data_IF_059202424690
#
_entry.id   IF_059202424690
#
_cell.length_a   1.000
_cell.length_b   1.000
_cell.length_c   1.000
_cell.angle_alpha   90.00
_cell.angle_beta   90.00
_cell.angle_gamma   90.00
#
_symmetry.space_group_name_H-M   'P 1'
#
loop_
_entity.id
_entity.type
_entity.pdbx_description
1 polymer ?
#
# COMPACT_ATOMS: atom_id res chain seq x y z
N UNK A 1 1.47 17.93 1.65
CA UNK A 1 1.01 16.91 -0.04
C UNK A 1 -0.32 17.12 -0.37
N UNK A 2 -0.33 18.53 -0.91
CA UNK A 2 -1.78 18.86 -1.40
C UNK A 2 -2.29 19.37 -2.81
N UNK A 3 -1.20 18.73 -3.42
CA UNK A 3 -0.63 19.97 -4.73
C UNK A 3 -1.68 19.24 -6.15
N UNK A 4 -1.97 17.85 -6.30
CA UNK A 4 -2.58 17.22 -7.48
C UNK A 4 -4.32 17.05 -7.60
N UNK A 5 -4.87 18.00 -6.57
CA UNK A 5 -6.01 17.81 -6.63
C UNK A 5 -6.56 19.41 -6.40
N UNK A 6 -7.49 19.91 -7.51
CA UNK A 6 -7.96 21.12 -7.26
C UNK A 6 -9.39 21.31 -6.96
N UNK A 7 -9.97 21.80 -5.80
CA UNK A 7 -11.03 22.22 -5.41
C UNK A 7 -12.24 21.42 -6.49
N UNK A 8 -13.03 21.19 -5.64
CA UNK A 8 -14.42 20.74 -6.90
C UNK A 8 -15.34 21.75 -7.03
N UNK A 9 -14.64 22.88 -6.53
CA UNK A 9 -16.42 24.05 -6.49
C UNK A 9 -16.10 24.97 -7.64
N UNK A 10 -14.61 24.48 -8.04
CA UNK A 10 -14.65 25.60 -9.40
C UNK A 10 -15.05 25.01 -10.39
N UNK A 11 -15.38 25.89 -11.59
CA UNK A 11 -15.82 25.86 -12.81
C UNK A 11 -15.04 25.28 -13.73
N UNK A 12 -15.68 24.50 -14.95
CA UNK A 12 -15.20 23.25 -15.77
C UNK A 12 -14.10 24.09 -16.24
N UNK A 13 -14.25 25.27 -17.04
CA UNK A 13 -13.31 25.87 -17.43
C UNK A 13 -11.98 26.32 -16.47
N UNK A 14 -12.14 26.65 -15.32
CA UNK A 14 -11.08 26.80 -14.66
C UNK A 14 -10.58 25.82 -14.30
N UNK A 15 -11.74 24.96 -13.99
CA UNK A 15 -10.64 23.24 -13.41
C UNK A 15 -9.51 23.25 -14.92
N UNK A 16 -10.12 23.42 -16.09
CA UNK A 16 -9.36 22.86 -17.44
C UNK A 16 -8.01 23.84 -17.74
N UNK A 17 -7.50 25.14 -17.26
CA UNK A 17 -6.78 25.83 -17.26
C UNK A 17 -5.75 25.69 -16.26
N UNK A 18 -6.05 25.07 -15.09
CA UNK A 18 -5.35 24.83 -13.95
C UNK A 18 -4.94 23.48 -14.32
N UNK A 19 -5.60 22.07 -15.26
CA UNK A 19 -4.85 21.31 -14.79
C UNK A 19 -3.96 21.52 -15.91
N UNK A 20 -4.36 22.23 -17.60
CA UNK A 20 -3.22 22.67 -18.33
C UNK A 20 -1.57 23.24 -18.08
N UNK A 21 -2.23 24.13 -17.11
CA UNK A 21 -1.08 24.97 -15.96
C UNK A 21 0.00 23.94 -15.17
N UNK A 22 -1.13 23.28 -14.16
CA UNK A 22 -0.20 22.39 -13.30
C UNK A 22 0.48 21.09 -14.17
N UNK A 23 0.07 20.37 -14.77
CA UNK A 23 0.48 19.56 -15.85
C UNK A 23 1.73 19.66 -16.67
N UNK A 24 2.09 21.29 -16.97
CA UNK A 24 2.96 22.14 -17.66
C UNK A 24 3.75 22.34 -17.06
N UNK A 25 3.82 22.49 -15.85
CA UNK A 25 4.73 22.67 -14.65
C UNK A 25 5.43 21.73 -13.79
N UNK A 26 4.75 20.67 -14.68
CA UNK A 26 5.48 19.10 -13.46
C UNK A 26 5.09 19.26 -12.14
N UNK A 27 3.89 20.07 -11.71
CA UNK A 27 3.71 20.45 -10.34
C UNK A 27 3.11 18.94 -9.68
N UNK A 28 2.79 18.00 -10.68
CA UNK A 28 1.65 16.94 -10.61
C UNK A 28 2.70 15.72 -9.65
N UNK A 29 2.66 15.30 -8.96
CA UNK A 29 3.16 14.33 -7.95
C UNK A 29 2.54 12.57 -7.91
N UNK A 30 1.54 12.66 -8.34
CA UNK A 30 0.20 11.32 -8.91
C UNK A 30 1.75 10.21 -9.53
N UNK A 31 1.87 9.57 -9.17
CA UNK A 31 2.60 8.24 -9.39
C UNK A 31 1.57 7.08 -9.29
N UNK A 32 0.27 6.86 -9.16
CA UNK A 32 -0.52 6.04 -9.22
C UNK A 32 -1.79 6.58 -10.05
N UNK A 33 -2.55 5.95 -10.68
CA UNK A 33 -3.97 6.21 -11.27
C UNK A 33 -4.81 4.91 -11.04
N UNK A 34 -5.73 5.48 -9.87
CA UNK A 34 -6.49 4.15 -9.39
C UNK A 34 -7.24 4.55 -7.78
N UNK A 35 -8.11 3.77 -7.29
CA UNK A 35 -8.65 3.59 -6.09
C UNK A 35 -7.78 3.55 -5.18
N UNK A 36 -7.29 4.26 -3.55
CA UNK A 36 -6.70 4.04 -2.82
C UNK A 36 -6.85 2.29 -2.31
N UNK A 37 -7.61 1.57 -2.47
CA UNK A 37 -7.23 0.02 -2.44
C UNK A 37 -6.44 -0.54 -3.36
N UNK A 38 -6.76 -0.22 -4.81
CA UNK A 38 -5.57 -0.67 -5.67
C UNK A 38 -4.45 0.10 -5.06
N UNK A 39 -4.20 0.88 -5.30
CA UNK A 39 -2.65 1.73 -4.34
C UNK A 39 -2.09 0.92 -3.81
N UNK A 40 -2.73 0.57 -2.47
CA UNK A 40 -2.14 -0.11 -1.61
C UNK A 40 -1.86 -1.42 -2.15
N UNK A 41 -2.57 -2.11 -2.91
CA UNK A 41 -2.23 -4.06 -3.86
C UNK A 41 -0.98 -3.50 -4.16
N UNK A 42 -1.08 -2.50 -5.17
CA UNK A 42 0.31 -2.58 -5.63
C UNK A 42 1.05 -1.65 -5.29
N UNK A 43 1.45 -0.89 -4.06
CA UNK A 43 2.01 -0.71 -3.26
C UNK A 43 2.68 -1.49 -2.20
N UNK A 44 1.94 -2.82 -2.47
CA UNK A 44 2.41 -3.66 -1.36
C UNK A 44 3.36 -5.03 -2.15
N UNK A 45 3.24 -4.87 -3.55
CA UNK A 45 3.81 -5.59 -4.88
C UNK A 45 5.68 -4.78 -4.89
N UNK A 46 4.93 -3.81 -4.97
CA UNK A 46 6.47 -2.86 -5.22
C UNK A 46 7.60 -3.22 -4.23
N UNK A 47 6.99 -2.87 -2.71
CA UNK A 47 7.50 -2.70 -1.12
C UNK A 47 8.71 -4.02 -1.30
N UNK A 48 7.31 -5.50 -1.85
CA UNK A 48 8.23 -6.44 -1.39
C UNK A 48 9.05 -7.04 -2.63
N UNK A 49 8.91 -6.26 -3.85
CA UNK A 49 10.14 -6.50 -5.01
C UNK A 49 11.45 -6.11 -4.36
N UNK A 50 11.62 -4.71 -4.11
CA UNK A 50 12.38 -3.67 -3.42
C UNK A 50 13.21 -4.16 -2.19
N UNK A 51 11.79 -5.13 -0.93
CA UNK A 51 13.12 -6.21 0.08
C UNK A 51 13.81 -6.73 -0.32
N UNK A 52 13.64 -7.73 -2.18
CA UNK A 52 14.55 -8.61 -2.49
C UNK A 52 16.02 -7.90 -2.80
N UNK A 53 15.77 -6.67 -3.19
CA UNK A 53 16.86 -5.91 -3.86
C UNK A 53 17.75 -5.42 -2.85
N UNK A 54 17.54 -5.20 -1.56
CA UNK A 54 18.04 -4.72 -0.35
C UNK A 54 18.35 -5.85 0.50
N UNK A 55 18.04 -7.53 -0.12
CA UNK A 55 18.66 -8.49 0.63
C UNK A 55 18.44 -9.21 1.54
N UNK A 56 16.59 -8.60 2.15
CA UNK A 56 16.14 -9.42 2.98
C UNK A 56 14.56 -9.84 2.16
N UNK A 57 13.14 -10.52 2.69
CA UNK A 57 12.28 -11.06 2.47
C UNK A 57 11.38 -10.39 3.99
N UNK A 58 10.55 -9.99 3.17
CA UNK A 58 9.04 -9.66 4.68
C UNK A 58 8.37 -11.01 4.44
N UNK A 59 8.22 -11.03 5.41
CA UNK A 59 7.48 -12.81 6.26
C UNK A 59 6.44 -12.31 6.68
N UNK A 60 5.59 -10.99 7.07
CA UNK A 60 4.50 -10.95 7.92
C UNK A 60 3.97 -9.66 7.05
N UNK A 61 2.79 -9.47 6.60
CA UNK A 61 1.55 -8.91 5.93
C UNK A 61 0.63 -8.22 6.73
N UNK A 62 0.72 -6.95 7.89
CA UNK A 62 -0.24 -6.70 8.45
C UNK A 62 -1.14 -5.68 7.44
N UNK A 63 -2.67 -6.45 7.44
CA UNK A 63 -3.46 -5.77 6.75
C UNK A 63 -5.33 -5.86 7.63
N UNK A 64 -6.09 -5.45 6.82
CA UNK A 64 -7.54 -5.48 6.94
C UNK A 64 -8.06 -6.63 6.23
N UNK A 65 -8.64 -7.47 7.04
CA UNK A 65 -9.46 -8.01 7.09
C UNK A 65 -10.09 -8.38 5.42
N UNK A 66 -10.44 -7.12 4.84
CA UNK A 66 -11.21 -6.79 3.45
C UNK A 66 -9.52 -6.69 2.30
N UNK A 67 -8.13 -6.44 2.64
CA UNK A 67 -7.24 -6.38 1.90
C UNK A 67 -6.72 -7.33 0.56
N UNK A 68 -6.99 -6.65 0.00
CA UNK A 68 -6.70 -7.56 -1.13
C UNK A 68 -5.07 -7.67 -1.51
N UNK A 69 -4.25 -7.14 -0.53
CA UNK A 69 -2.62 -6.82 -1.21
C UNK A 69 -2.33 -8.55 -0.73
N UNK A 70 -2.89 -9.51 0.29
CA UNK A 70 -2.23 -10.62 0.31
C UNK A 70 -2.41 -12.04 -0.37
N UNK A 71 -3.80 -11.89 -1.01
CA UNK A 71 -3.90 -12.33 -2.09
C UNK A 71 -3.25 -12.33 -3.44
N UNK A 72 -2.98 -11.04 -3.97
CA UNK A 72 -2.13 -10.60 -5.10
C UNK A 72 -0.51 -11.00 -4.49
N UNK A 73 -0.17 -10.73 -3.57
CA UNK A 73 1.42 -11.24 -3.02
C UNK A 73 1.45 -12.87 -3.19
N UNK A 74 0.28 -13.30 -2.63
CA UNK A 74 0.45 -14.83 -2.52
C UNK A 74 0.26 -15.53 -4.13
N UNK A 75 -0.60 -14.81 -4.63
CA UNK A 75 -0.75 -15.40 -6.66
C UNK A 75 0.79 -15.16 -7.12
N UNK A 76 1.44 -13.76 -6.63
CA UNK A 76 2.41 -13.45 -7.55
C UNK A 76 3.80 -14.40 -7.41
N UNK A 77 3.12 -15.31 -6.43
CA UNK A 77 4.60 -16.26 -5.50
C UNK A 77 6.12 -15.49 -5.20
N UNK A 78 5.87 -14.24 -4.84
CA UNK A 78 6.72 -13.05 -4.95
C UNK A 78 8.22 -13.67 -4.43
N UNK A 79 7.88 -14.58 -3.84
CA UNK A 79 9.36 -15.24 -3.25
C UNK A 79 9.77 -16.52 -3.63
N UNK A 80 8.46 -17.30 -4.49
CA UNK A 80 8.85 -18.65 -4.65
C UNK A 80 8.20 -19.52 -3.50
N UNK A 81 7.59 -20.97 -4.15
CA UNK A 81 7.47 -21.64 -2.99
C UNK A 81 8.14 -21.94 -1.61
N UNK A 82 9.15 -21.46 -1.58
CA UNK A 82 10.18 -21.79 -0.24
C UNK A 82 10.08 -20.73 0.99
N UNK A 83 9.39 -19.65 0.95
CA UNK A 83 9.02 -18.62 1.40
C UNK A 83 7.08 -18.34 1.88
N UNK A 84 7.05 -18.45 2.30
CA UNK A 84 5.50 -18.45 3.07
C UNK A 84 4.91 -16.86 3.59
N UNK A 85 3.93 -16.39 3.10
CA UNK A 85 4.07 -14.74 3.78
C UNK A 85 2.53 -15.06 4.29
N UNK A 86 2.87 -14.74 5.43
CA UNK A 86 1.97 -14.60 6.96
C UNK A 86 1.24 -13.26 7.01
N UNK A 87 -0.40 -13.55 6.55
CA UNK A 87 -1.21 -12.90 6.97
C UNK A 87 -1.34 -12.33 8.64
N UNK A 88 -1.31 -10.98 9.06
CA UNK A 88 -1.25 -10.54 10.29
C UNK A 88 -3.00 -9.59 10.28
N UNK A 89 -4.05 -9.90 10.47
CA UNK A 89 -5.21 -9.05 10.70
C UNK A 89 -5.43 -8.26 11.67
N UNK A 90 -4.80 -8.23 12.67
CA UNK A 90 -4.83 -6.85 13.60
C UNK A 90 -3.62 -5.87 13.09
N UNK A 91 -4.33 -4.45 12.97
CA UNK A 91 -3.18 -3.36 13.01
C UNK A 91 -2.62 -3.22 14.39
N UNK A 92 -1.21 -3.08 14.66
CA UNK A 92 -1.01 -3.12 15.48
C UNK A 92 -1.11 -1.49 16.43
N UNK A 93 -1.75 -1.34 17.34
CA UNK A 93 -2.15 -0.14 18.57
C UNK A 93 -3.67 0.68 17.77
N UNK A 94 -4.17 -0.40 16.95
CA UNK A 94 -5.40 0.36 17.06
C UNK A 94 -5.95 0.82 17.77
N UNK A 95 -6.43 2.45 18.58
CA UNK A 95 -7.27 2.85 19.09
C UNK A 95 -8.65 2.78 18.92
N UNK A 96 -9.43 2.22 19.49
CA UNK A 96 -10.61 1.97 19.31
C UNK A 96 -11.74 3.57 19.30
N UNK A 97 -12.14 4.09 17.93
CA UNK A 97 -13.11 4.94 18.17
C UNK A 97 -14.65 4.48 18.56
N UNK A 98 -15.50 4.62 19.42
CA UNK A 98 -16.40 4.57 19.91
C UNK A 98 -17.54 5.19 19.02
N UNK A 99 -17.25 6.25 18.26
CA UNK A 99 -18.23 6.52 17.66
C UNK A 99 -18.52 6.65 15.85
N UNK A 100 -17.40 5.25 15.48
CA UNK A 100 -17.28 4.87 14.40
C UNK A 100 -18.28 3.33 14.32
N UNK A 101 -19.06 3.06 14.20
CA UNK A 101 -19.87 2.04 13.50
C UNK A 101 -19.29 1.17 12.71
N UNK A 102 -19.58 0.23 12.72
CA UNK A 102 -18.90 -0.88 11.92
C UNK A 102 -18.99 -0.83 10.32
N UNK A 103 -18.24 -0.74 9.39
CA UNK A 103 -18.02 -1.26 8.47
C UNK A 103 -16.54 -0.15 7.87
N UNK A 104 -15.80 -0.42 6.90
CA UNK A 104 -14.24 0.14 6.05
C UNK A 104 -12.93 0.70 7.27
N UNK A 105 -12.63 -0.09 8.36
CA UNK A 105 -11.53 0.35 8.78
C UNK A 105 -10.32 0.25 7.55
N UNK A 106 -9.32 1.34 7.29
CA UNK A 106 -8.51 1.15 6.65
C UNK A 106 -7.12 1.05 7.18
N UNK A 107 -6.61 0.05 7.57
CA UNK A 107 -5.33 0.12 7.85
C UNK A 107 -4.28 -0.27 6.60
N UNK A 108 -3.72 0.96 6.54
CA UNK A 108 -3.07 0.82 5.01
C UNK A 108 -1.55 0.58 6.16
N UNK A 109 -0.29 -0.30 6.64
CA UNK A 109 0.67 -0.54 7.14
C UNK A 109 1.42 -2.00 7.00
N UNK A 110 1.92 -1.82 6.27
CA UNK A 110 3.07 -2.79 5.60
C UNK A 110 4.66 -2.79 6.35
N UNK A 111 4.63 -3.43 7.43
CA UNK A 111 5.47 -3.90 7.97
C UNK A 111 6.32 -5.48 7.68
N UNK A 112 7.23 -5.09 6.79
CA UNK A 112 7.97 -6.62 6.49
C UNK A 112 9.05 -6.40 7.67
N UNK A 113 8.68 -8.07 8.19
CA UNK A 113 10.09 -8.19 9.47
C UNK A 113 11.33 -8.75 8.24
N UNK A 114 12.18 -7.97 8.53
CA UNK A 114 13.68 -8.77 8.13
C UNK A 114 13.87 -10.42 8.75
N UNK A 115 13.89 -11.30 8.06
CA UNK A 115 14.12 -12.55 7.66
C UNK A 115 15.95 -12.56 7.54
N UNK A 116 17.22 -12.50 8.12
CA UNK A 116 18.13 -12.44 7.51
C UNK A 116 18.31 -14.35 6.76
N UNK A 117 18.98 -14.23 5.51
CA UNK A 117 19.52 -15.06 4.78
C UNK A 117 20.09 -15.78 5.75
N UNK A 118 19.74 -17.09 6.11
CA UNK A 118 20.87 -18.19 6.45
C UNK A 118 20.57 -18.40 8.14
N UNK A 119 19.57 -17.92 8.51
CA UNK A 119 18.66 -18.54 9.47
C UNK A 119 17.83 -20.04 9.57
N UNK A 120 17.91 -21.01 9.14
CA UNK A 120 17.89 -22.05 9.28
C UNK A 120 17.86 -22.39 11.07
N UNK A 121 16.72 -21.63 12.02
CA UNK A 121 16.73 -22.39 12.97
C UNK A 121 16.48 -23.90 12.86
N UNK A 122 17.33 -24.85 13.13
CA UNK A 122 17.90 -26.01 13.57
C UNK A 122 17.37 -26.28 15.05
N UNK A 123 16.62 -27.53 15.05
CA UNK A 123 16.15 -27.63 16.71
C UNK A 123 14.99 -26.85 17.22
#
# INVERSE_FOLDING_TARGET
MHLCKKNRSSSEKEFDAWFVTHNSKQECNINFNGTSNAMEVEAATVLWKRSMESGFRNKILFSDEYSKSFDKLTKLNIYGDGHIIEKHDECVNHVPNPNYHLNQKKCGVIFGVRVPEGSHRAQ
#
